data_IF_284855264334
#
_entry.id   IF_284855264334
#
_cell.length_a   1.000
_cell.length_b   1.000
_cell.length_c   1.000
_cell.angle_alpha   90.00
_cell.angle_beta   90.00
_cell.angle_gamma   90.00
#
_symmetry.space_group_name_H-M   'P 1'
#
loop_
_entity.id
_entity.type
_entity.pdbx_description
1 polymer ?
#
# COMPACT_ATOMS: atom_id res chain seq x y z
N UNK A 1 16.54 -49.04 16.03
CA UNK A 1 15.99 -48.01 17.45
C UNK A 1 15.20 -47.19 16.94
N UNK A 2 13.67 -47.66 17.73
CA UNK A 2 12.96 -46.58 17.05
C UNK A 2 12.46 -45.78 17.99
N UNK A 3 12.80 -44.69 17.19
CA UNK A 3 12.50 -43.63 18.19
C UNK A 3 10.58 -42.88 18.11
N UNK A 4 10.15 -42.71 19.34
CA UNK A 4 9.43 -43.09 20.34
C UNK A 4 9.05 -41.44 19.85
N UNK A 5 8.49 -40.69 18.77
CA UNK A 5 8.25 -39.89 18.85
C UNK A 5 6.52 -39.58 19.68
N UNK A 6 6.84 -39.04 20.63
CA UNK A 6 5.77 -38.11 21.67
C UNK A 6 4.30 -37.90 21.10
N UNK A 7 3.19 -38.50 21.11
CA UNK A 7 2.07 -37.58 20.39
C UNK A 7 1.58 -36.52 20.64
N UNK A 8 2.39 -36.07 22.27
CA UNK A 8 2.34 -35.00 22.35
C UNK A 8 2.86 -33.90 21.94
N UNK A 9 4.48 -34.32 21.47
CA UNK A 9 5.45 -33.51 20.16
C UNK A 9 4.86 -33.26 18.97
N UNK A 10 3.70 -34.15 18.73
CA UNK A 10 3.44 -33.94 17.35
C UNK A 10 2.68 -32.83 17.48
N UNK A 11 1.35 -33.20 18.34
CA UNK A 11 0.49 -32.28 18.51
C UNK A 11 0.88 -30.45 18.78
N UNK A 12 1.81 -30.66 19.69
CA UNK A 12 2.42 -29.39 20.01
C UNK A 12 3.38 -28.76 18.35
N UNK A 13 4.21 -29.14 17.69
CA UNK A 13 4.22 -29.19 16.44
C UNK A 13 3.64 -28.54 15.40
N UNK A 14 2.31 -29.58 15.61
CA UNK A 14 1.34 -28.77 14.89
C UNK A 14 0.25 -27.47 14.87
N UNK A 15 0.44 -27.60 16.45
CA UNK A 15 -0.35 -26.22 16.82
C UNK A 15 1.05 -24.70 16.31
N UNK A 16 2.11 -25.60 16.49
CA UNK A 16 2.84 -24.36 16.06
C UNK A 16 2.87 -24.06 14.63
N UNK A 17 2.50 -25.10 13.67
CA UNK A 17 2.37 -25.03 11.83
C UNK A 17 1.09 -24.20 11.94
N UNK A 18 0.20 -24.52 12.86
CA UNK A 18 -0.93 -23.73 12.40
C UNK A 18 -0.93 -22.14 13.39
N UNK A 19 -0.35 -21.84 14.08
CA UNK A 19 0.22 -20.53 14.28
C UNK A 19 0.98 -19.76 13.42
N UNK A 20 1.77 -20.23 13.02
CA UNK A 20 2.50 -19.34 11.68
C UNK A 20 1.98 -18.88 10.33
N UNK A 21 0.57 -20.10 10.17
CA UNK A 21 -0.34 -19.53 9.23
C UNK A 21 -1.29 -18.26 9.40
N UNK A 22 -1.44 -17.82 10.70
CA UNK A 22 -2.30 -16.64 11.50
C UNK A 22 -1.73 -15.41 11.19
N UNK A 23 -1.12 -15.28 10.21
CA UNK A 23 -0.73 -13.65 9.54
C UNK A 23 -1.46 -13.24 8.26
N UNK A 24 -2.33 -12.92 8.54
CA UNK A 24 -3.52 -12.32 7.63
C UNK A 24 -2.48 -11.10 6.97
N UNK A 25 -2.09 -12.17 5.57
CA UNK A 25 -1.36 -10.81 5.06
C UNK A 25 -2.42 -9.34 4.27
N UNK A 26 -2.30 -8.50 4.06
CA UNK A 26 -3.22 -7.31 3.41
C UNK A 26 -3.42 -7.72 2.01
N UNK A 27 -5.16 -8.11 1.74
CA UNK A 27 -5.51 -8.23 0.64
C UNK A 27 -6.40 -7.11 0.11
N UNK A 28 -6.64 -6.98 -1.17
CA UNK A 28 -7.28 -5.77 -1.64
C UNK A 28 -8.62 -5.73 -1.62
N UNK A 29 -8.62 -4.47 -0.88
CA UNK A 29 -10.40 -3.97 -0.90
C UNK A 29 -11.67 -4.20 -1.40
N UNK A 30 -11.06 -3.90 -2.34
CA UNK A 30 -12.24 -3.40 -4.03
C UNK A 30 -11.36 -3.92 -5.22
N UNK A 31 -12.15 -3.24 -6.54
CA UNK A 31 -11.47 -2.25 -7.58
C UNK A 31 -12.58 -1.62 -8.06
N UNK A 32 -11.90 -0.20 -8.87
CA UNK A 32 -12.36 0.28 -9.64
C UNK A 32 -12.32 -0.08 -11.03
N UNK A 33 -13.44 1.09 -11.42
CA UNK A 33 -13.10 0.74 -13.45
C UNK A 33 -12.39 2.17 -13.61
N UNK A 34 -11.13 2.00 -14.61
CA UNK A 34 -10.80 3.46 -15.00
C UNK A 34 -11.55 4.40 -16.36
N UNK A 35 -11.16 5.56 -16.00
CA UNK A 35 -12.28 6.42 -17.02
C UNK A 35 -11.51 7.37 -17.46
N UNK A 36 -11.56 7.86 -18.53
CA UNK A 36 -10.76 8.70 -19.46
C UNK A 36 -10.90 10.11 -18.55
N UNK A 37 -10.15 10.35 -18.17
CA UNK A 37 -9.30 11.75 -17.47
C UNK A 37 -10.30 13.07 -18.03
N UNK A 38 -11.03 14.09 -17.39
CA UNK A 38 -11.17 15.41 -18.36
C UNK A 38 -10.24 15.82 -18.97
N UNK A 39 -10.57 16.75 -19.97
CA UNK A 39 -8.70 17.82 -20.59
C UNK A 39 -8.28 18.68 -19.46
N UNK A 40 -7.26 18.25 -19.91
CA UNK A 40 -6.08 18.83 -18.04
C UNK A 40 -6.15 18.54 -16.68
N UNK A 41 -7.00 17.50 -16.45
CA UNK A 41 -7.03 17.33 -15.49
C UNK A 41 -6.25 15.74 -15.57
N UNK A 42 -5.59 15.56 -16.26
CA UNK A 42 -4.28 14.34 -15.87
C UNK A 42 -2.98 14.83 -15.57
N UNK A 43 -2.24 15.34 -14.78
CA UNK A 43 -0.84 15.66 -14.51
C UNK A 43 -0.15 14.17 -14.74
N UNK A 44 0.87 14.28 -15.61
CA UNK A 44 2.07 13.83 -15.46
C UNK A 44 3.34 13.26 -15.26
N UNK A 45 3.55 14.69 -14.95
CA UNK A 45 4.71 15.24 -14.02
C UNK A 45 5.10 14.05 -12.76
N UNK A 46 6.12 13.98 -12.27
CA UNK A 46 6.51 13.02 -11.61
C UNK A 46 6.28 11.50 -11.86
N UNK A 47 6.30 10.99 -13.25
CA UNK A 47 6.23 9.62 -13.72
C UNK A 47 4.63 9.61 -13.10
N UNK A 48 3.56 10.25 -12.91
CA UNK A 48 2.46 9.87 -13.06
C UNK A 48 1.58 9.42 -13.97
N UNK A 49 1.07 8.52 -14.10
CA UNK A 49 0.09 7.43 -14.94
C UNK A 49 -1.58 7.71 -14.91
N UNK A 50 -2.03 8.17 -16.22
CA UNK A 50 -3.20 8.41 -16.18
C UNK A 50 -4.27 7.29 -16.26
N UNK A 51 -5.21 7.33 -15.42
CA UNK A 51 -6.17 6.19 -15.72
C UNK A 51 -6.70 5.97 -17.44
N UNK A 52 -6.59 4.54 -17.69
CA UNK A 52 -7.02 3.83 -18.66
C UNK A 52 -8.30 3.17 -18.67
N UNK A 53 -9.03 3.91 -19.64
CA UNK A 53 -10.03 3.71 -19.75
C UNK A 53 -10.81 2.07 -19.94
N UNK A 54 -11.85 1.43 -19.04
CA UNK A 54 -11.87 0.00 -19.03
C UNK A 54 -10.81 -0.40 -18.48
N UNK A 55 -9.68 -0.16 -17.89
CA UNK A 55 -9.11 -0.82 -16.96
C UNK A 55 -9.38 -1.36 -16.01
N UNK A 56 -9.68 -2.49 -14.89
CA UNK A 56 -9.62 -2.53 -13.70
C UNK A 56 -9.03 -2.40 -12.83
N UNK A 57 -8.48 -1.45 -11.88
CA UNK A 57 -7.35 -1.00 -10.53
C UNK A 57 -8.01 -1.76 -8.93
N UNK A 58 -6.89 -2.07 -9.00
CA UNK A 58 -7.36 -2.48 -7.11
C UNK A 58 -7.31 -1.50 -5.96
N UNK A 59 -7.89 -2.05 -5.07
CA UNK A 59 -7.97 -0.61 -4.03
C UNK A 59 -7.36 -1.46 -3.34
N UNK A 60 -6.73 -0.92 -1.93
CA UNK A 60 -6.31 -0.84 -0.80
C UNK A 60 -7.13 -0.46 0.63
N UNK A 61 -7.23 -0.90 1.84
CA UNK A 61 -7.55 -0.31 3.07
C UNK A 61 -6.32 -0.33 4.23
N UNK A 62 -5.49 -1.46 3.60
CA UNK A 62 -4.73 -1.59 4.21
C UNK A 62 -3.31 -1.77 3.85
N UNK A 63 -1.46 -1.97 4.16
CA UNK A 63 -0.71 -1.96 3.73
C UNK A 63 -0.01 -2.98 4.73
N UNK A 64 1.04 -3.53 3.96
CA UNK A 64 1.78 -4.25 4.36
C UNK A 64 2.10 -3.92 6.09
N UNK A 65 2.61 -5.34 6.86
CA UNK A 65 2.68 -5.10 8.17
C UNK A 65 4.19 -3.80 8.43
N UNK A 66 4.18 -3.05 9.31
CA UNK A 66 4.85 -1.81 9.90
C UNK A 66 5.90 -2.69 10.83
N UNK A 67 7.44 -2.81 10.52
CA UNK A 67 8.42 -3.47 11.25
C UNK A 67 9.71 -1.84 11.24
N UNK A 68 10.54 -2.53 12.03
CA UNK A 68 11.56 -1.09 12.24
C UNK A 68 12.31 -1.13 10.83
N UNK A 69 12.65 -2.05 9.91
CA UNK A 69 12.96 -2.02 8.20
C UNK A 69 11.59 -2.11 7.92
N UNK A 70 10.53 -1.57 7.44
CA UNK A 70 9.76 -1.80 6.38
C UNK A 70 10.00 -1.18 4.63
N UNK A 71 9.79 -2.40 4.14
CA UNK A 71 10.01 -2.19 2.80
C UNK A 71 8.93 -0.97 2.40
N UNK A 72 9.01 -0.46 1.68
CA UNK A 72 8.51 0.45 0.69
C UNK A 72 8.77 0.98 -0.51
N UNK A 73 7.83 1.49 -1.88
CA UNK A 73 8.43 2.31 -2.97
C UNK A 73 8.65 3.40 -2.49
N UNK A 74 9.25 4.25 -2.76
CA UNK A 74 9.65 5.77 -2.82
C UNK A 74 8.95 6.14 -4.10
N UNK A 75 7.87 7.22 -4.44
CA UNK A 75 7.32 7.87 -5.19
C UNK A 75 7.67 9.47 -5.22
N UNK A 76 7.97 9.93 -6.03
CA UNK A 76 8.27 11.14 -6.15
C UNK A 76 6.76 12.10 -6.33
N UNK A 77 6.15 13.20 -5.70
CA UNK A 77 5.04 13.98 -5.86
C UNK A 77 5.44 15.39 -5.13
N UNK A 78 4.92 16.28 -5.91
CA UNK A 78 4.79 17.70 -5.34
C UNK A 78 3.40 18.23 -4.47
N UNK A 79 3.80 18.98 -3.48
CA UNK A 79 2.80 19.16 -2.54
C UNK A 79 2.45 20.77 -2.70
N UNK A 80 2.98 21.29 -3.92
CA UNK A 80 2.56 22.59 -3.91
C UNK A 80 1.39 22.93 -4.35
N UNK A 81 0.79 23.88 -4.44
CA UNK A 81 -0.74 24.66 -5.38
C UNK A 81 -0.27 24.45 -6.82
N UNK A 82 -1.01 23.53 -7.49
CA UNK A 82 -0.66 23.58 -8.86
C UNK A 82 -0.05 22.24 -9.38
N UNK A 83 0.74 21.84 -8.43
CA UNK A 83 1.47 20.55 -8.66
C UNK A 83 0.55 19.44 -9.19
N UNK A 84 1.49 18.23 -8.85
CA UNK A 84 0.56 16.80 -9.45
C UNK A 84 0.09 16.10 -8.13
N UNK A 85 0.00 16.63 -6.92
CA UNK A 85 0.01 16.33 -5.78
C UNK A 85 -1.83 16.83 -5.82
N UNK A 86 -2.58 17.51 -6.37
CA UNK A 86 -3.67 17.66 -6.55
C UNK A 86 -4.34 18.62 -5.72
N UNK A 87 -4.95 17.96 -4.76
CA UNK A 87 -5.38 18.91 -3.44
C UNK A 87 -4.04 19.02 -2.22
N UNK A 88 -4.84 20.18 -1.48
CA UNK A 88 -4.07 20.33 -0.08
C UNK A 88 -3.86 18.96 0.63
N UNK A 89 -2.90 19.04 1.82
CA UNK A 89 -2.70 17.39 2.59
C UNK A 89 -3.70 17.91 3.78
N UNK A 90 -3.60 15.77 3.57
CA UNK A 90 -5.01 16.04 4.75
C UNK A 90 -4.96 15.94 5.80
N UNK A 91 -3.61 16.10 6.66
CA UNK A 91 -3.57 16.14 7.95
C UNK A 91 -3.41 17.62 8.79
N UNK A 92 -3.15 18.82 7.25
CA UNK A 92 -3.20 20.26 8.02
C UNK A 92 -4.33 20.90 6.79
N UNK A 93 -4.86 20.35 6.05
CA UNK A 93 -5.58 21.07 4.92
C UNK A 93 -4.13 22.17 3.93
N UNK A 94 -3.35 22.02 3.89
CA UNK A 94 -2.85 23.02 3.73
C UNK A 94 -1.63 22.86 1.95
N UNK A 95 -1.33 23.39 1.38
CA UNK A 95 -0.54 23.00 0.80
C UNK A 95 1.18 23.32 0.98
N UNK A 96 2.38 23.21 0.81
CA UNK A 96 3.67 22.94 1.09
C UNK A 96 4.39 23.11 0.14
N UNK A 97 5.74 23.97 0.31
CA UNK A 97 6.60 23.97 -0.91
C UNK A 97 7.83 22.67 -1.13
N UNK A 98 7.86 22.51 -2.41
CA UNK A 98 8.38 21.01 -2.67
C UNK A 98 10.29 21.09 -1.53
N UNK A 99 10.75 22.30 -1.23
CA UNK A 99 11.57 21.95 -0.92
C UNK A 99 11.16 21.81 1.16
N UNK A 100 10.40 21.46 0.99
CA UNK A 100 10.27 20.83 2.83
C UNK A 100 9.98 19.15 2.54
N UNK A 101 10.44 18.72 3.80
CA UNK A 101 10.68 17.13 3.59
C UNK A 101 9.60 16.56 3.93
N UNK A 102 8.53 16.40 3.05
CA UNK A 102 7.36 15.55 3.09
C UNK A 102 7.21 14.30 2.95
N UNK A 103 6.07 13.43 3.05
CA UNK A 103 5.73 12.54 3.03
C UNK A 103 4.74 11.72 2.98
N UNK A 104 3.66 11.35 2.42
CA UNK A 104 2.15 10.49 2.14
C UNK A 104 2.36 9.24 2.19
N UNK A 105 1.46 8.61 3.17
CA UNK A 105 1.25 7.31 3.30
C UNK A 105 0.47 6.59 2.72
N UNK A 106 -0.29 5.28 1.94
CA UNK A 106 -1.13 5.12 1.65
C UNK A 106 -2.05 3.76 2.30
#
# INVERSE_FOLDING_TARGET
>A
MKNHISNSAVSFLILLLLATNLVESCKPSGRIRGKKPPPGECNQENYSDCCKKGKFYKTYKCSPKVIGHTKAVLTLNSFEKGGDGGGPSECDNQYHSDNESLEILH
#
